data_IF_480300042491
#
_entry.id   IF_480300042491
#
_cell.length_a   1.000
_cell.length_b   1.000
_cell.length_c   1.000
_cell.angle_alpha   90.00
_cell.angle_beta   90.00
_cell.angle_gamma   90.00
#
_symmetry.space_group_name_H-M   'P 1'
#
loop_
_entity.id
_entity.type
_entity.pdbx_description
1 polymer ?
#
# COMPACT_ATOMS: atom_id res chain seq x y z
N UNK A 1 29.83 11.23 -15.52
CA UNK A 1 29.26 11.80 -14.32
C UNK A 1 27.57 11.17 -13.85
N UNK A 2 27.35 12.13 -14.88
CA UNK A 2 25.54 12.19 -15.07
C UNK A 2 24.78 10.88 -14.60
N UNK A 3 24.96 10.03 -15.42
CA UNK A 3 24.53 8.52 -15.50
C UNK A 3 24.56 7.67 -14.12
N UNK A 4 25.89 8.30 -13.48
CA UNK A 4 26.32 7.55 -12.18
C UNK A 4 25.72 8.53 -10.95
N UNK A 5 25.52 9.58 -11.14
CA UNK A 5 25.06 9.98 -10.04
C UNK A 5 23.30 10.22 -10.13
N UNK A 6 22.71 9.93 -11.73
CA UNK A 6 21.40 9.86 -11.97
C UNK A 6 20.51 8.36 -11.22
N UNK A 7 22.05 7.30 -11.18
CA UNK A 7 21.82 6.13 -10.60
C UNK A 7 21.52 6.30 -9.25
N UNK A 8 22.48 6.45 -8.89
CA UNK A 8 22.46 6.90 -7.25
C UNK A 8 21.34 7.65 -6.71
N UNK A 9 20.94 8.51 -7.27
CA UNK A 9 19.50 9.43 -7.00
C UNK A 9 18.54 8.52 -6.89
N UNK A 10 18.13 7.88 -7.91
CA UNK A 10 17.05 7.06 -8.44
C UNK A 10 17.35 6.38 -6.93
N UNK A 11 18.59 5.27 -6.92
CA UNK A 11 18.68 4.49 -5.82
C UNK A 11 18.34 4.93 -4.47
N UNK A 12 18.65 6.14 -3.92
CA UNK A 12 18.09 6.93 -2.90
C UNK A 12 16.53 7.07 -2.59
N UNK A 13 16.16 7.49 -3.83
CA UNK A 13 14.69 7.89 -3.86
C UNK A 13 13.77 6.75 -3.67
N UNK A 14 14.01 5.94 -4.67
CA UNK A 14 13.78 4.42 -4.53
C UNK A 14 13.73 3.90 -3.07
N UNK A 15 14.71 4.01 -2.50
CA UNK A 15 15.07 3.74 -0.68
C UNK A 15 13.67 4.33 0.17
N UNK A 16 13.64 5.65 -0.30
CA UNK A 16 13.28 6.76 0.68
C UNK A 16 11.18 6.07 0.66
N UNK A 17 11.16 5.86 -0.77
CA UNK A 17 9.54 5.72 -0.95
C UNK A 17 9.17 4.34 -0.72
N UNK A 18 10.28 2.98 -0.50
CA UNK A 18 10.30 1.99 -0.57
C UNK A 18 9.96 1.75 1.75
N UNK A 19 11.09 2.49 2.17
CA UNK A 19 10.97 2.86 3.76
C UNK A 19 9.59 3.28 3.93
N UNK A 20 8.93 4.19 3.20
CA UNK A 20 7.80 5.11 3.57
C UNK A 20 6.31 4.50 3.54
N UNK A 21 6.46 3.76 2.30
CA UNK A 21 5.47 2.55 1.85
C UNK A 21 5.31 1.24 3.12
N UNK A 22 6.74 0.88 3.58
CA UNK A 22 6.57 -0.08 4.44
C UNK A 22 6.10 0.54 5.91
N UNK A 23 6.21 2.26 6.57
CA UNK A 23 5.57 3.10 7.54
C UNK A 23 4.45 2.59 7.13
N UNK A 24 3.39 3.03 6.14
CA UNK A 24 2.26 3.15 6.23
C UNK A 24 1.70 2.03 6.10
N UNK A 25 2.32 0.80 5.58
CA UNK A 25 1.47 -0.43 5.45
C UNK A 25 1.90 -0.87 7.24
N UNK A 26 2.48 -0.96 8.02
CA UNK A 26 2.75 -1.44 9.57
C UNK A 26 1.36 -0.08 10.56
N UNK A 27 1.16 1.02 10.04
CA UNK A 27 0.07 1.64 10.61
C UNK A 27 -0.89 1.56 10.29
N UNK A 28 -1.31 0.65 9.35
CA UNK A 28 -2.65 0.08 8.40
C UNK A 28 -2.66 -0.86 9.49
N UNK A 29 -1.70 -1.90 9.29
CA UNK A 29 -2.18 -3.09 10.47
C UNK A 29 -2.32 -3.07 11.86
N UNK A 30 -1.39 -2.01 11.86
CA UNK A 30 -1.84 -1.53 13.50
C UNK A 30 -2.73 -0.76 13.90
N UNK A 31 -3.56 -0.24 13.17
CA UNK A 31 -5.23 0.00 12.85
C UNK A 31 -6.27 -0.73 12.52
N UNK A 32 -5.95 -1.77 11.97
CA UNK A 32 -6.59 -2.82 11.98
C UNK A 32 -7.06 -3.99 13.08
N UNK A 33 -5.91 -4.01 14.33
CA UNK A 33 -5.71 -4.75 15.13
C UNK A 33 -7.04 -3.96 16.47
N UNK A 34 -6.90 -2.63 16.00
CA UNK A 34 -7.54 -1.70 16.65
C UNK A 34 -9.58 -1.50 16.64
N UNK A 35 -9.59 -2.40 15.61
CA UNK A 35 -11.14 -2.24 15.18
C UNK A 35 -11.53 -1.18 14.76
N UNK A 36 -11.07 -0.40 14.32
CA UNK A 36 -11.73 1.10 13.92
C UNK A 36 -11.42 0.94 12.49
N UNK A 37 -12.35 0.39 11.72
CA UNK A 37 -12.98 0.53 10.59
C UNK A 37 -13.66 1.91 10.85
N UNK A 38 -12.25 3.09 9.73
CA UNK A 38 -12.55 4.27 9.79
C UNK A 38 -12.94 4.90 8.22
N UNK A 39 -13.11 5.87 8.10
CA UNK A 39 -12.87 6.26 6.82
C UNK A 39 -11.42 6.46 6.40
N UNK A 40 -10.93 7.29 7.39
CA UNK A 40 -9.29 7.41 7.10
C UNK A 40 -8.43 5.94 6.90
N UNK A 41 -9.00 5.36 7.53
CA UNK A 41 -8.27 3.73 7.86
C UNK A 41 -7.91 3.10 5.91
N UNK A 42 -9.74 3.71 5.30
CA UNK A 42 -10.02 2.56 3.81
C UNK A 42 -8.96 3.67 2.97
N UNK A 43 -9.07 5.58 3.23
CA UNK A 43 -8.16 6.25 2.47
C UNK A 43 -6.93 5.88 2.64
N UNK A 44 -6.30 5.19 3.76
CA UNK A 44 -4.86 4.97 3.97
C UNK A 44 -4.49 3.87 3.18
N UNK A 45 -5.45 2.69 2.92
CA UNK A 45 -4.97 1.72 2.48
C UNK A 45 -5.35 1.55 0.68
N UNK A 46 -6.15 2.45 0.35
CA UNK A 46 -6.23 2.73 -1.27
C UNK A 46 -4.95 3.71 -1.82
N UNK A 47 -4.56 4.26 -0.83
CA UNK A 47 -3.47 5.10 -1.15
C UNK A 47 -2.02 4.71 -1.34
N UNK A 48 -1.88 3.34 -0.31
CA UNK A 48 -0.60 2.42 -0.44
C UNK A 48 -0.90 1.65 -1.09
N UNK A 49 -2.08 1.21 -1.71
CA UNK A 49 -2.32 0.06 -2.97
C UNK A 49 -1.57 0.74 -3.95
N UNK A 50 -2.39 2.36 -4.68
CA UNK A 50 -2.33 3.10 -5.44
C UNK A 50 -0.78 3.39 -5.78
N UNK A 51 0.03 4.13 -4.64
CA UNK A 51 1.22 4.33 -4.74
C UNK A 51 2.79 3.35 -4.68
N UNK A 52 1.86 1.61 -4.14
CA UNK A 52 2.98 0.52 -4.13
C UNK A 52 2.88 -0.35 -5.93
N UNK A 53 1.61 0.00 -6.43
CA UNK A 53 1.56 -0.43 -7.63
C UNK A 53 2.13 0.60 -8.70
N UNK A 54 2.41 1.87 -8.54
CA UNK A 54 2.96 3.13 -9.55
C UNK A 54 4.29 2.84 -8.99
N UNK A 55 5.00 2.70 -7.86
CA UNK A 55 6.10 2.23 -7.55
C UNK A 55 6.69 1.29 -8.26
N UNK A 56 6.17 0.10 -8.33
CA UNK A 56 6.60 -1.36 -8.93
C UNK A 56 6.89 -0.91 -10.71
N UNK A 57 5.46 -0.54 -11.26
CA UNK A 57 5.70 0.21 -11.95
C UNK A 57 6.75 1.06 -12.49
N UNK A 58 6.90 1.46 -11.79
CA UNK A 58 8.34 2.89 -12.43
C UNK A 58 9.37 1.69 -12.16
N UNK A 59 9.92 1.53 -11.32
CA UNK A 59 10.87 0.24 -11.12
C UNK A 59 10.88 -0.73 -12.18
N UNK A 60 9.77 -1.28 -12.98
CA UNK A 60 10.24 -2.32 -13.67
C UNK A 60 10.63 -1.91 -15.13
N UNK A 61 10.07 -0.47 -15.47
CA UNK A 61 10.82 0.20 -16.13
C UNK A 61 12.48 0.65 -16.27
N UNK A 62 12.63 0.96 -15.01
CA UNK A 62 14.23 1.36 -14.67
C UNK A 62 14.78 0.09 -14.94
N UNK A 63 13.99 -1.18 -14.46
CA UNK A 63 14.77 -2.55 -14.69
C UNK A 63 15.05 -2.50 -16.21
N UNK A 64 13.89 -2.76 -17.00
CA UNK A 64 14.15 -3.06 -18.37
C UNK A 64 15.28 -1.86 -18.73
N UNK A 65 14.96 -0.59 -18.45
CA UNK A 65 16.43 0.52 -19.12
C UNK A 65 17.81 -0.08 -18.52
N UNK A 66 17.78 -0.50 -17.60
CA UNK A 66 19.24 -1.17 -17.42
C UNK A 66 19.51 -2.47 -17.96
N UNK A 67 18.65 -3.33 -18.12
CA UNK A 67 18.89 -4.38 -19.32
C UNK A 67 19.23 -4.00 -20.54
N UNK A 68 18.53 -3.13 -20.95
CA UNK A 68 18.80 -2.71 -22.44
C UNK A 68 20.33 -1.59 -22.21
N UNK A 69 20.48 -1.18 -21.18
CA UNK A 69 22.02 -0.35 -21.41
C UNK A 69 23.10 -1.32 -21.20
N UNK A 70 22.49 -2.35 -20.19
CA UNK A 70 23.77 -3.73 -20.13
C UNK A 70 24.15 -4.00 -21.30
N UNK A 71 22.81 -4.88 -22.62
CA UNK A 71 22.85 -5.14 -23.84
C UNK A 71 23.82 -4.27 -24.12
N UNK A 72 23.11 -3.07 -24.49
CA UNK A 72 24.16 -1.93 -25.59
C UNK A 72 25.54 -1.90 -24.90
N UNK A 73 26.43 -1.81 -23.54
CA UNK A 73 27.51 -2.13 -23.31
C UNK A 73 27.99 -3.34 -23.68
N UNK A 74 27.18 -4.61 -23.44
CA UNK A 74 28.04 -5.57 -23.97
C UNK A 74 28.05 -5.75 -25.85
N UNK A 75 27.47 -5.32 -26.65
CA UNK A 75 27.45 -5.08 -28.06
C UNK A 75 29.11 -4.29 -28.74
N UNK A 76 28.91 -3.20 -27.31
CA UNK A 76 30.07 -1.73 -27.92
C UNK A 76 31.34 -3.28 -27.26
N UNK A 77 31.73 -3.76 -26.24
CA UNK A 77 32.46 -4.56 -26.17
C UNK A 77 33.02 -5.35 -27.41
N UNK A 78 31.80 -6.16 -27.78
CA UNK A 78 31.78 -7.13 -29.01
C UNK A 78 32.13 -6.35 -30.20
N UNK A 79 31.94 -5.15 -30.47
CA UNK A 79 32.75 -4.66 -31.82
C UNK A 79 34.37 -4.21 -31.22
N UNK A 80 34.32 -3.27 -30.45
CA UNK A 80 35.67 -3.46 -29.89
C UNK A 80 36.69 -4.46 -29.90
N UNK A 81 36.49 -5.69 -29.35
CA UNK A 81 37.06 -6.74 -29.58
C UNK A 81 37.28 -7.41 -31.04
N UNK A 82 36.38 -7.10 -31.63
CA UNK A 82 35.84 -6.96 -34.10
C UNK A 82 37.82 -6.52 -34.21
N UNK A 83 37.45 -5.10 -33.77
CA UNK A 83 38.15 -4.30 -34.24
C UNK A 83 39.63 -4.49 -33.84
N UNK A 84 40.39 -5.48 -32.84
CA UNK A 84 41.45 -5.61 -32.30
C UNK A 84 41.91 -7.27 -33.30
N UNK A 85 40.83 -7.68 -33.96
CA UNK A 85 40.59 -9.03 -34.73
C UNK A 85 40.45 -10.28 -34.28
N UNK A 86 39.61 -9.92 -32.67
CA UNK A 86 39.37 -11.28 -32.21
C UNK A 86 37.64 -11.13 -32.25
N UNK A 87 38.21 -12.51 -33.32
CA UNK A 87 36.22 -12.75 -33.15
C UNK A 87 35.71 -13.05 -31.73
N UNK A 88 34.79 -12.39 -31.26
CA UNK A 88 34.50 -13.62 -30.15
C UNK A 88 32.35 -13.74 -30.02
N UNK A 89 32.00 -14.72 -29.70
CA UNK A 89 30.63 -15.41 -30.05
C UNK A 89 29.87 -14.52 -29.15
N UNK A 90 28.52 -14.49 -28.39
CA UNK A 90 27.76 -14.06 -28.22
C UNK A 90 27.86 -14.38 -26.06
N UNK A 91 27.96 -16.15 -26.47
CA UNK A 91 28.30 -17.10 -25.10
C UNK A 91 29.71 -16.76 -24.79
N UNK A 92 30.74 -17.18 -25.28
CA UNK A 92 31.79 -16.66 -25.03
C UNK A 92 32.48 -15.13 -24.28
N UNK A 93 31.82 -13.86 -25.15
CA UNK A 93 31.49 -12.78 -24.35
C UNK A 93 30.33 -12.91 -22.94
N UNK A 94 29.56 -13.42 -22.98
CA UNK A 94 29.17 -13.88 -21.35
C UNK A 94 29.95 -13.93 -20.47
N UNK A 95 30.52 -15.14 -20.61
CA UNK A 95 31.29 -16.10 -19.78
C UNK A 95 32.33 -14.97 -19.59
N UNK A 96 33.30 -14.29 -20.79
CA UNK A 96 34.36 -13.40 -20.25
C UNK A 96 33.83 -12.07 -19.29
N UNK A 97 32.36 -11.81 -19.63
CA UNK A 97 32.09 -10.96 -18.62
C UNK A 97 31.54 -11.59 -16.97
N UNK A 98 31.05 -12.41 -17.12
CA UNK A 98 31.23 -13.30 -15.38
C UNK A 98 32.31 -13.63 -14.68
N UNK A 99 33.66 -14.14 -15.56
CA UNK A 99 34.83 -14.28 -14.80
C UNK A 99 35.05 -13.25 -13.98
N UNK A 100 34.53 -11.69 -14.38
CA UNK A 100 35.22 -10.61 -13.52
C UNK A 100 36.48 -9.77 -13.82
N UNK A 101 37.27 -10.92 -14.52
CA UNK A 101 38.64 -10.15 -14.78
C UNK A 101 38.81 -9.38 -16.11
N UNK A 102 39.34 -7.88 -15.80
CA UNK A 102 39.86 -7.46 -16.96
C UNK A 102 40.53 -7.85 -18.05
N UNK A 103 41.71 -8.38 -17.36
CA UNK A 103 42.76 -9.36 -18.29
C UNK A 103 42.46 -10.26 -19.27
N UNK A 104 41.04 -11.04 -19.26
CA UNK A 104 40.27 -11.55 -20.52
C UNK A 104 40.45 -11.01 -21.44
N UNK A 105 39.91 -9.95 -21.59
CA UNK A 105 39.55 -8.96 -22.58
C UNK A 105 41.04 -8.71 -23.53
N UNK A 106 42.46 -8.50 -22.47
CA UNK A 106 43.86 -8.42 -23.17
C UNK A 106 44.10 -9.62 -23.53
N UNK A 107 43.76 -10.77 -23.56
CA UNK A 107 44.53 -12.05 -23.85
C UNK A 107 44.11 -11.82 -25.41
N UNK A 108 45.41 -12.19 -26.04
CA UNK A 108 45.86 -12.12 -27.55
C UNK A 108 45.42 -10.88 -28.23
N UNK A 109 45.68 -9.63 -27.54
CA UNK A 109 45.61 -8.41 -28.22
C UNK A 109 46.92 -7.97 -28.07
N UNK A 110 47.25 -7.95 -29.55
CA UNK A 110 48.53 -7.14 -29.49
C UNK A 110 48.88 -5.63 -28.94
N UNK A 111 49.39 -5.23 -28.01
CA UNK A 111 49.60 -4.03 -27.15
C UNK A 111 49.50 -3.07 -27.90
N UNK A 112 50.94 -3.02 -28.93
CA UNK A 112 52.04 -2.10 -29.20
C UNK A 112 51.44 -1.01 -30.13
N UNK A 113 50.04 -0.76 -30.63
CA UNK A 113 49.72 0.29 -31.27
C UNK A 113 48.93 0.92 -29.82
N UNK A 114 49.33 2.69 -30.37
CA UNK A 114 47.94 3.40 -29.59
C UNK A 114 46.65 3.05 -30.07
N UNK A 115 46.44 2.47 -31.33
CA UNK A 115 44.64 2.45 -31.15
C UNK A 115 44.58 1.19 -30.01
N UNK A 116 45.26 -0.36 -30.18
CA UNK A 116 44.70 -1.24 -29.31
C UNK A 116 44.52 -0.86 -28.05
N UNK A 117 45.20 0.24 -27.81
CA UNK A 117 45.19 0.68 -25.75
C UNK A 117 44.02 1.31 -25.82
N UNK A 118 43.86 2.09 -26.82
CA UNK A 118 42.39 2.46 -26.55
C UNK A 118 41.17 1.96 -26.84
N UNK A 119 41.40 1.24 -27.29
CA UNK A 119 40.37 0.00 -27.57
C UNK A 119 40.16 -0.43 -26.58
N UNK A 120 41.12 -1.20 -25.59
CA UNK A 120 41.67 -1.57 -24.12
C UNK A 120 40.62 -1.51 -23.18
N UNK A 121 41.12 0.43 -23.24
CA UNK A 121 40.46 1.12 -22.27
C UNK A 121 38.92 1.33 -22.10
N UNK A 122 38.53 1.87 -23.62
CA UNK A 122 37.22 1.08 -23.74
C UNK A 122 36.22 0.29 -23.38
N UNK A 123 36.86 -0.70 -23.40
CA UNK A 123 36.53 -1.97 -23.77
C UNK A 123 36.14 -2.23 -21.55
N UNK A 124 37.79 -2.03 -20.86
CA UNK A 124 37.60 -1.86 -19.50
C UNK A 124 36.34 -0.51 -18.67
N UNK A 125 36.36 0.55 -19.44
CA UNK A 125 35.25 1.52 -18.88
C UNK A 125 33.91 0.73 -19.58
N UNK A 126 33.46 -0.49 -20.18
CA UNK A 126 32.29 -0.16 -20.53
C UNK A 126 31.83 -1.46 -19.41
N UNK A 127 32.85 -2.49 -19.44
CA UNK A 127 32.94 -3.53 -17.98
C UNK A 127 32.65 -2.94 -17.01
N UNK A 128 33.47 -1.73 -16.30
CA UNK A 128 33.06 -1.35 -15.09
C UNK A 128 31.64 -0.51 -14.82
N UNK A 129 30.98 -0.08 -16.41
CA UNK A 129 29.40 0.06 -15.95
C UNK A 129 28.54 -1.20 -16.20
N UNK A 130 28.91 -2.43 -16.80
CA UNK A 130 28.17 -3.25 -16.81
C UNK A 130 28.20 -3.71 -15.00
N UNK A 131 29.25 -4.06 -14.51
CA UNK A 131 29.71 -4.40 -13.18
C UNK A 131 28.31 -3.50 -12.12
N UNK A 132 28.42 -2.18 -12.12
CA UNK A 132 27.79 -1.65 -11.52
C UNK A 132 26.10 -1.77 -12.26
N UNK A 133 25.63 -1.79 -13.24
CA UNK A 133 24.23 -2.57 -13.39
C UNK A 133 23.70 -3.16 -13.09
N UNK A 134 24.43 -4.46 -12.97
CA UNK A 134 24.33 -5.86 -12.36
C UNK A 134 24.25 -5.40 -10.79
N UNK A 135 24.64 -4.54 -10.10
CA UNK A 135 25.12 -4.69 -8.88
C UNK A 135 23.40 -3.76 -8.62
N UNK A 136 23.40 -2.86 -8.91
CA UNK A 136 22.10 -2.32 -9.15
C UNK A 136 20.95 -2.91 -9.41
N UNK A 137 20.91 -3.99 -10.86
CA UNK A 137 19.57 -4.76 -10.32
C UNK A 137 19.42 -5.71 -9.21
N UNK A 138 20.66 -5.90 -8.96
CA UNK A 138 20.39 -7.17 -7.82
C UNK A 138 19.58 -6.45 -6.91
N UNK A 139 20.19 -5.34 -6.62
CA UNK A 139 19.24 -4.24 -5.43
C UNK A 139 18.28 -4.39 -5.93
N UNK A 140 17.74 -4.24 -7.10
CA UNK A 140 16.34 -4.01 -7.39
C UNK A 140 15.30 -5.33 -7.22
N UNK A 141 15.93 -6.28 -7.68
CA UNK A 141 15.27 -7.23 -6.95
C UNK A 141 15.41 -7.62 -5.90
N UNK A 142 16.18 -6.99 -5.06
CA UNK A 142 15.99 -7.42 -3.28
C UNK A 142 14.19 -6.73 -3.02
N UNK A 143 14.27 -5.35 -3.71
CA UNK A 143 13.39 -4.59 -3.87
C UNK A 143 12.05 -4.68 -4.34
N UNK A 144 11.92 -5.80 -5.28
CA UNK A 144 10.84 -6.36 -5.78
C UNK A 144 10.39 -7.68 -5.06
N UNK A 145 11.66 -8.36 -4.34
CA UNK A 145 11.33 -9.53 -3.22
C UNK A 145 10.27 -8.89 -2.46
N UNK A 146 10.37 -8.09 -1.83
CA UNK A 146 10.00 -7.19 -0.44
C UNK A 146 8.25 -6.77 -0.88
N UNK A 147 8.47 -5.92 -2.18
CA UNK A 147 7.01 -5.47 -2.63
C UNK A 147 6.39 -6.61 -3.49
N UNK A 148 6.65 -8.02 -3.58
CA UNK A 148 5.84 -8.81 -4.28
C UNK A 148 5.06 -9.00 -3.21
N UNK A 149 5.63 -9.51 -1.93
CA UNK A 149 4.36 -10.01 -0.50
C UNK A 149 3.56 -8.79 -0.24
N UNK A 150 4.31 -7.55 -0.56
CA UNK A 150 3.21 -6.37 -0.54
C UNK A 150 1.93 -6.40 -1.53
N UNK A 151 2.03 -6.22 -2.41
CA UNK A 151 1.09 -6.24 -3.73
C UNK A 151 -0.18 -7.65 -3.41
N UNK A 152 0.86 -8.97 -3.64
CA UNK A 152 -0.39 -10.18 -3.33
C UNK A 152 -1.11 -9.80 -2.22
N UNK A 153 -1.49 -9.60 -1.03
CA UNK A 153 -2.27 -8.95 -0.43
C UNK A 153 -2.89 -8.24 -0.24
N UNK A 154 -2.50 -6.75 -1.51
CA UNK A 154 -3.84 -6.17 -1.55
C UNK A 154 -4.88 -5.95 -2.51
N UNK A 155 -5.10 -7.73 -3.09
CA UNK A 155 -6.45 -7.71 -3.97
C UNK A 155 -7.71 -7.85 -3.72
N UNK A 156 -7.66 -8.49 -2.09
CA UNK A 156 -8.69 -8.72 -1.04
C UNK A 156 -9.48 -7.58 -0.63
N UNK A 157 -8.55 -6.71 -0.42
CA UNK A 157 -8.92 -5.35 0.90
C UNK A 157 -9.14 -4.49 -0.44
N UNK A 158 -8.98 -4.06 -1.51
CA UNK A 158 -9.60 -3.14 -2.68
C UNK A 158 -11.09 -3.12 -2.89
N UNK A 159 -11.53 -4.43 -2.84
CA UNK A 159 -12.95 -4.95 -2.81
C UNK A 159 -13.49 -5.07 -1.89
N UNK A 160 -12.97 -4.97 -0.54
CA UNK A 160 -13.57 -4.86 0.62
C UNK A 160 -14.26 -3.33 0.85
N UNK A 161 -12.62 -2.21 0.23
CA UNK A 161 -13.13 -0.64 0.13
C UNK A 161 -13.94 -0.42 -0.38
N UNK A 162 -14.25 -0.23 -1.74
CA UNK A 162 -15.28 -0.71 -2.54
C UNK A 162 -16.71 -0.77 -1.83
N UNK A 163 -16.83 -2.18 -1.49
CA UNK A 163 -18.05 -2.67 -0.57
C UNK A 163 -18.68 -1.49 0.74
N UNK A 164 -17.23 -1.06 0.84
CA UNK A 164 -17.54 -0.48 2.31
C UNK A 164 -17.96 1.25 1.98
N UNK A 165 -17.43 1.59 0.91
CA UNK A 165 -17.68 2.98 0.22
C UNK A 165 -19.49 3.23 -0.28
N UNK A 166 -19.08 2.06 -0.95
CA UNK A 166 -20.35 2.07 -1.43
C UNK A 166 -21.98 1.89 -0.05
N UNK A 167 -21.52 1.00 0.96
CA UNK A 167 -22.18 0.89 2.25
C UNK A 167 -22.24 2.41 2.88
N UNK A 168 -21.27 3.17 3.13
CA UNK A 168 -20.76 4.44 3.59
C UNK A 168 -22.12 5.62 3.20
N UNK A 169 -21.87 5.46 1.73
CA UNK A 169 -23.08 6.41 0.97
C UNK A 169 -24.50 6.50 1.85
N UNK A 170 -24.68 4.88 1.82
CA UNK A 170 -26.32 4.17 2.11
C UNK A 170 -26.62 4.51 3.73
N UNK A 171 -25.12 4.45 4.70
CA UNK A 171 -25.62 5.10 6.32
C UNK A 171 -25.95 6.59 6.08
N UNK A 172 -25.09 7.53 5.58
CA UNK A 172 -24.92 9.14 5.70
C UNK A 172 -26.86 9.28 4.82
N UNK A 173 -27.10 8.91 3.75
CA UNK A 173 -28.68 8.93 3.28
C UNK A 173 -29.20 8.47 4.13
N UNK A 174 -29.29 7.81 4.88
CA UNK A 174 -30.50 7.02 6.02
C UNK A 174 -30.43 8.09 7.45
N UNK A 175 -29.16 8.58 7.60
CA UNK A 175 -28.83 9.39 8.50
C UNK A 175 -29.64 10.51 8.25
N UNK A 176 -29.26 11.23 7.40
CA UNK A 176 -29.85 12.59 6.64
C UNK A 176 -31.26 12.40 6.72
N UNK A 177 -31.98 11.11 5.76
CA UNK A 177 -33.67 10.82 6.38
C UNK A 177 -33.98 11.27 7.76
N UNK A 178 -33.31 10.76 8.40
CA UNK A 178 -33.96 10.49 10.19
C UNK A 178 -33.59 11.95 11.11
N UNK A 179 -32.77 12.64 10.18
CA UNK A 179 -32.95 13.75 11.20
C UNK A 179 -33.53 14.59 10.75
N UNK A 180 -33.96 14.80 9.24
CA UNK A 180 -35.33 15.19 8.57
C UNK A 180 -36.52 15.02 9.47
N UNK A 181 -36.62 13.47 9.62
CA UNK A 181 -37.91 13.06 10.26
C UNK A 181 -37.42 13.81 11.91
N UNK A 182 -36.28 13.68 12.40
CA UNK A 182 -36.36 13.93 13.76
C UNK A 182 -36.48 15.66 14.00
N UNK A 183 -36.68 16.47 13.33
CA UNK A 183 -36.59 17.43 12.67
C UNK A 183 -38.42 18.25 12.37
N UNK A 184 -38.87 17.40 11.82
CA UNK A 184 -40.36 17.07 11.53
C UNK A 184 -41.01 16.83 13.17
N UNK A 185 -40.64 15.80 14.14
CA UNK A 185 -41.15 15.72 15.32
C UNK A 185 -41.01 16.58 15.82
N UNK A 186 -39.74 17.00 15.98
CA UNK A 186 -39.18 18.68 16.98
C UNK A 186 -39.99 19.68 16.99
N UNK A 187 -40.54 20.26 15.01
CA UNK A 187 -41.72 21.32 15.02
C UNK A 187 -43.01 20.74 15.45
N UNK A 188 -43.03 19.98 15.28
CA UNK A 188 -44.75 19.32 16.01
C UNK A 188 -44.63 19.37 17.34
N UNK A 189 -44.04 18.78 17.91
CA UNK A 189 -43.98 18.50 19.25
C UNK A 189 -43.53 20.12 20.23
N UNK A 190 -43.30 21.18 19.26
CA UNK A 190 -43.13 23.05 20.15
C UNK A 190 -44.05 23.12 19.41
N UNK A 191 -45.56 22.82 19.14
CA UNK A 191 -46.76 23.44 18.89
C UNK A 191 -47.66 22.95 19.25
N UNK A 192 -47.05 22.00 20.07
CA UNK A 192 -47.87 21.92 21.24
C UNK A 192 -47.79 21.97 22.71
N UNK A 193 -48.22 23.62 22.96
CA UNK A 193 -48.03 24.17 24.33
C UNK A 193 -47.94 23.02 25.62
N UNK A 194 -47.43 23.57 26.83
CA UNK A 194 -47.66 22.69 27.93
C UNK A 194 -48.75 22.91 28.42
N UNK A 195 -50.08 22.14 28.55
CA UNK A 195 -51.21 22.67 29.43
C UNK A 195 -50.16 22.63 30.71
N UNK A 196 -50.87 24.02 31.28
CA UNK A 196 -50.97 23.98 32.40
C UNK A 196 -51.62 22.88 33.24
N UNK A 197 -51.38 21.88 34.09
CA UNK A 197 -52.43 21.58 35.11
C UNK A 197 -52.04 22.12 36.45
N UNK A 198 -53.11 22.58 36.48
CA UNK A 198 -53.43 23.73 38.08
C UNK A 198 -53.26 22.34 39.33
N UNK A 199 -52.18 23.07 39.83
CA UNK A 199 -51.78 22.40 41.30
C UNK A 199 -53.38 23.03 42.27
N UNK A 200 -54.57 21.98 42.50
CA UNK A 200 -55.25 22.04 43.44
C UNK A 200 -54.89 22.05 44.78
N UNK A 201 -54.52 22.89 44.89
CA UNK A 201 -55.01 22.51 47.03
C UNK A 201 -54.00 20.92 47.58
N UNK A 202 -53.66 21.18 48.27
CA UNK A 202 -52.81 20.57 49.47
C UNK A 202 -52.86 20.87 50.00
N UNK A 203 -53.60 19.28 51.52
CA UNK A 203 -53.70 20.09 52.71
C UNK A 203 -52.29 19.34 53.64
N UNK A 204 -52.24 20.50 54.22
CA UNK A 204 -51.09 20.44 55.63
C UNK A 204 -51.58 19.35 56.14
N UNK A 205 -51.15 18.35 56.22
CA UNK A 205 -50.57 17.55 57.54
C UNK A 205 -49.67 16.08 58.23
N UNK A 206 -48.69 16.17 58.58
CA UNK A 206 -47.92 15.40 59.09
C UNK A 206 -47.11 14.20 58.38
N UNK A 207 -45.82 14.15 58.56
CA UNK A 207 -44.79 13.53 58.27
C UNK A 207 -44.83 12.79 59.51
N UNK A 208 -43.91 11.15 59.29
CA UNK A 208 -43.09 10.88 58.53
C UNK A 208 -43.19 9.33 58.17
N UNK A 209 -42.03 8.57 57.13
CA UNK A 209 -41.42 7.53 56.91
C UNK A 209 -43.15 6.51 56.92
N UNK A 210 -42.82 6.22 55.39
CA UNK A 210 -43.31 4.96 54.93
C UNK A 210 -43.33 4.78 53.26
N UNK A 211 -42.82 3.81 52.54
CA UNK A 211 -43.22 3.22 51.27
C UNK A 211 -42.88 3.82 50.25
N UNK A 212 -41.40 3.41 49.96
CA UNK A 212 -41.52 3.08 48.13
C UNK A 212 -42.53 3.08 47.38
N UNK A 213 -42.95 3.72 46.26
CA UNK A 213 -43.04 3.27 44.74
C UNK A 213 -43.24 4.38 44.11
N UNK A 214 -41.48 4.32 43.47
CA UNK A 214 -40.94 5.30 41.91
C UNK A 214 -41.76 4.45 41.11
N UNK A 215 -43.16 5.06 40.90
CA UNK A 215 -43.91 4.60 39.34
C UNK A 215 -43.06 4.98 38.10
N UNK A 216 -42.12 4.01 37.71
CA UNK A 216 -41.52 4.09 36.14
C UNK A 216 -43.32 3.83 35.47
N UNK A 217 -43.62 4.88 35.11
CA UNK A 217 -44.20 4.06 33.67
C UNK A 217 -43.38 4.68 31.86
N UNK A 218 -43.28 3.60 32.01
CA UNK A 218 -42.65 2.89 30.26
C UNK A 218 -44.35 2.81 29.98
N UNK A 219 -44.96 3.57 28.85
CA UNK A 219 -46.07 3.53 27.97
C UNK A 219 -45.65 2.41 27.03
N UNK A 220 -45.79 1.34 26.85
CA UNK A 220 -45.55 -0.16 25.83
C UNK A 220 -46.18 0.43 24.42
N UNK A 221 -46.23 0.57 23.32
CA UNK A 221 -47.19 0.52 22.43
C UNK A 221 -47.80 -0.90 21.73
N UNK A 222 -48.93 -1.28 22.09
CA UNK A 222 -49.52 -2.95 21.71
C UNK A 222 -49.68 -3.19 20.47
N UNK A 223 -48.48 -2.64 19.66
CA UNK A 223 -48.11 -2.79 18.07
C UNK A 223 -47.03 -3.82 17.68
N UNK A 224 -46.15 -4.23 18.91
CA UNK A 224 -45.20 -4.53 18.06
C UNK A 224 -45.31 -6.72 18.14
N UNK A 225 -45.58 -6.85 17.01
CA UNK A 225 -45.92 -8.25 16.42
C UNK A 225 -43.95 -8.82 16.74
N UNK A 226 -43.79 -9.61 17.85
CA UNK A 226 -42.62 -10.40 17.96
C UNK A 226 -43.46 -11.57 17.59
N UNK A 227 -42.18 -12.29 17.12
CA UNK A 227 -42.13 -13.78 16.63
C UNK A 227 -41.69 -13.63 15.51
N UNK A 228 -40.23 -13.94 14.85
CA UNK A 228 -39.91 -15.36 15.41
C UNK A 228 -38.43 -15.54 15.15
N UNK A 229 -37.29 -15.32 16.25
CA UNK A 229 -36.79 -16.64 16.73
C UNK A 229 -35.28 -17.03 15.74
N UNK A 230 -34.16 -17.00 16.56
CA UNK A 230 -34.00 -17.32 17.73
C UNK A 230 -32.12 -17.66 17.77
N UNK A 231 -31.46 -17.50 18.82
CA UNK A 231 -30.66 -18.02 19.37
C UNK A 231 -29.89 -18.50 18.08
N UNK A 232 -28.43 -18.89 18.33
CA UNK A 232 -27.52 -18.53 19.97
C UNK A 232 -26.04 -18.75 19.15
N UNK A 233 -25.20 -17.77 20.38
CA UNK A 233 -23.40 -18.00 20.04
C UNK A 233 -22.87 -19.43 20.16
N UNK A 234 -21.58 -18.96 19.78
CA UNK A 234 -20.36 -19.94 20.22
C UNK A 234 -20.55 -21.09 19.58
N UNK A 235 -19.12 -22.17 19.74
CA UNK A 235 -17.60 -21.95 19.79
C UNK A 235 -17.09 -22.72 19.38
N UNK A 236 -15.77 -22.69 19.08
CA UNK A 236 -14.64 -23.79 18.75
C UNK A 236 -13.53 -23.63 17.09
N UNK A 237 -12.41 -23.36 16.91
CA UNK A 237 -11.41 -23.27 16.29
C UNK A 237 -10.98 -24.86 16.70
N UNK A 238 -9.86 -24.98 15.79
CA UNK A 238 -9.00 -26.11 15.33
C UNK A 238 -9.43 -27.62 14.98
N UNK A 239 -8.70 -28.13 13.97
CA UNK A 239 -8.66 -29.32 13.37
C UNK A 239 -8.06 -30.57 13.81
N UNK A 240 -7.87 -31.47 12.93
CA UNK A 240 -6.69 -32.53 12.28
C UNK A 240 -7.65 -32.34 10.91
#
# INVERSE_FOLDING_TARGET
MELEDLMSDIKKTANKVRAKLKVIEQNIEQEEHTNKSSADLRIRKTQHSTLSRKFVEVMSEYNRTQTDYRERCKGRIQRQLEITGRTTTNDELEEMLEQGNPAVFTQGIIMETQQAKQTLADIEARHADIIKLENSIRELHDMFMDMAMLVESQGEMIDRIEYHVEHAVDYVQTATQDTKKALKYQSKARRVSPVKIGFSNIPKNENPLNNVDVILFTEIDPDRNLLDDSSHHFDYYFGT
#
